data_IF_233585289313
#
_entry.id   IF_233585289313
#
_cell.length_a   1.000
_cell.length_b   1.000
_cell.length_c   1.000
_cell.angle_alpha   90.00
_cell.angle_beta   90.00
_cell.angle_gamma   90.00
#
_symmetry.space_group_name_H-M   'P 1'
#
loop_
_entity.id
_entity.type
_entity.pdbx_description
1 polymer ?
#
# COMPACT_ATOMS: atom_id res chain seq x y z
N UNK A 1 1.69 19.69 -10.22
CA UNK A 1 3.25 20.37 -9.89
C UNK A 1 3.96 19.88 -8.27
N UNK A 2 3.17 20.23 -7.03
CA UNK A 2 3.11 19.46 -5.75
C UNK A 2 3.63 18.41 -6.03
N UNK A 3 3.16 17.02 -6.34
CA UNK A 3 3.26 15.44 -6.78
C UNK A 3 4.27 15.30 -7.06
N UNK A 4 4.67 15.91 -8.45
CA UNK A 4 6.54 15.96 -9.08
C UNK A 4 7.32 16.19 -8.12
N UNK A 5 7.16 17.11 -7.49
CA UNK A 5 8.34 17.74 -6.49
C UNK A 5 8.68 16.56 -5.15
N UNK A 6 7.54 15.88 -5.08
CA UNK A 6 7.92 15.10 -3.63
C UNK A 6 8.49 13.60 -4.58
N UNK A 7 7.83 13.46 -5.38
CA UNK A 7 8.59 12.84 -6.43
C UNK A 7 10.21 12.80 -6.42
N UNK A 8 10.54 13.71 -7.14
CA UNK A 8 12.39 14.15 -7.48
C UNK A 8 12.73 14.50 -6.19
N UNK A 9 12.09 14.77 -4.96
CA UNK A 9 12.84 14.79 -3.43
C UNK A 9 12.73 13.52 -3.42
N UNK A 10 12.57 12.36 -3.74
CA UNK A 10 12.55 10.57 -3.21
C UNK A 10 14.20 10.13 -4.29
N UNK A 11 14.49 10.80 -5.44
CA UNK A 11 15.24 10.87 -6.61
C UNK A 11 16.06 10.80 -6.38
N UNK A 12 16.50 12.48 -6.03
CA UNK A 12 17.78 13.57 -6.25
C UNK A 12 18.43 13.33 -4.66
N UNK A 13 18.57 12.92 -3.53
CA UNK A 13 19.28 12.64 -2.34
C UNK A 13 20.27 12.06 -2.26
N UNK A 14 21.49 12.50 -3.09
CA UNK A 14 23.05 11.90 -3.26
C UNK A 14 24.20 12.74 -3.26
N UNK A 15 25.06 13.56 -3.23
CA UNK A 15 25.86 13.49 -1.91
C UNK A 15 26.47 14.61 -1.57
N UNK A 16 27.09 15.58 -0.68
CA UNK A 16 28.49 15.11 0.66
C UNK A 16 28.35 15.76 1.81
N UNK A 17 28.99 15.41 2.73
CA UNK A 17 29.27 15.81 3.88
C UNK A 17 29.64 14.50 4.74
N UNK A 18 30.48 14.34 5.54
CA UNK A 18 31.22 13.10 6.24
C UNK A 18 30.33 12.71 7.19
N UNK A 19 30.79 11.81 7.82
CA UNK A 19 30.81 10.71 9.08
C UNK A 19 29.31 10.05 9.35
N UNK A 20 29.58 8.73 9.20
CA UNK A 20 28.50 7.26 9.50
C UNK A 20 26.94 7.88 9.19
N UNK A 21 26.45 8.09 8.25
CA UNK A 21 25.17 7.44 7.72
C UNK A 21 25.18 6.07 7.81
N UNK A 22 23.99 5.46 8.40
CA UNK A 22 23.31 4.24 8.41
C UNK A 22 22.62 4.50 7.47
N UNK A 23 22.42 3.02 6.71
CA UNK A 23 21.32 2.86 5.41
C UNK A 23 20.21 2.72 6.43
N UNK A 24 19.79 3.77 6.67
CA UNK A 24 18.23 3.90 7.31
C UNK A 24 17.14 3.20 6.33
N UNK A 25 16.86 1.93 6.73
CA UNK A 25 16.19 1.18 5.99
C UNK A 25 14.52 1.69 6.77
N UNK A 26 13.64 1.85 5.87
CA UNK A 26 12.58 2.76 6.84
C UNK A 26 11.58 0.92 7.40
N UNK A 27 11.32 1.59 8.25
CA UNK A 27 10.67 0.55 9.29
C UNK A 27 9.99 -0.26 8.60
N UNK A 28 9.51 -1.87 8.46
CA UNK A 28 8.32 -2.38 8.06
C UNK A 28 8.30 -3.75 9.06
N UNK A 29 6.85 -3.94 8.55
CA UNK A 29 6.19 -5.20 9.21
C UNK A 29 5.51 -6.07 8.23
N UNK A 30 5.41 -7.52 8.32
CA UNK A 30 4.40 -8.18 7.24
C UNK A 30 3.58 -8.80 8.23
N UNK A 31 2.21 -9.25 7.07
CA UNK A 31 1.01 -9.90 8.19
C UNK A 31 0.74 -10.79 6.68
N UNK A 32 -0.03 -11.42 7.67
CA UNK A 32 -0.31 -13.06 6.15
C UNK A 32 -2.01 -12.71 6.96
N UNK A 33 -2.43 -13.15 5.99
CA UNK A 33 -3.93 -12.42 5.83
C UNK A 33 -4.48 -14.05 6.74
N UNK A 34 -4.79 -13.87 8.15
CA UNK A 34 -6.04 -15.33 8.54
C UNK A 34 -7.32 -14.13 8.59
N UNK A 35 -8.42 -15.44 8.69
CA UNK A 35 -9.28 -15.10 8.24
C UNK A 35 -10.41 -14.25 8.97
N UNK A 36 -9.58 -13.62 10.63
CA UNK A 36 -10.17 -12.54 11.01
C UNK A 36 -9.41 -11.30 10.13
N UNK A 37 -8.31 -11.55 9.85
CA UNK A 37 -8.27 -9.78 8.62
C UNK A 37 -8.50 -9.78 7.45
N UNK A 38 -8.69 -11.14 6.69
CA UNK A 38 -9.05 -11.22 5.27
C UNK A 38 -11.19 -10.60 5.42
N UNK A 39 -11.23 -11.10 6.40
CA UNK A 39 -12.92 -11.29 6.64
C UNK A 39 -13.17 -9.89 7.75
N UNK A 40 -12.50 -9.32 8.22
CA UNK A 40 -12.91 -8.70 9.50
C UNK A 40 -12.68 -7.15 9.11
N UNK A 41 -13.30 -6.33 10.25
CA UNK A 41 -13.10 -5.31 9.89
C UNK A 41 -11.82 -4.09 10.54
N UNK A 42 -10.84 -4.88 10.90
CA UNK A 42 -9.69 -4.28 11.56
C UNK A 42 -8.69 -5.48 11.25
N UNK A 43 -7.47 -4.54 11.58
CA UNK A 43 -6.41 -5.71 11.46
C UNK A 43 -5.27 -5.11 13.00
N UNK A 44 -4.87 -5.74 13.71
CA UNK A 44 -3.75 -5.53 14.60
C UNK A 44 -2.34 -5.59 13.64
N UNK A 45 -1.70 -4.51 14.48
CA UNK A 45 -0.30 -3.93 13.82
C UNK A 45 0.74 -5.25 14.64
N UNK A 46 1.65 -5.54 13.95
CA UNK A 46 2.53 -6.59 15.54
C UNK A 46 2.83 -5.71 16.30
N UNK A 47 2.74 -6.67 17.72
CA UNK A 47 2.87 -5.79 19.09
C UNK A 47 3.91 -4.75 18.95
N UNK A 48 4.94 -5.51 18.83
CA UNK A 48 6.63 -4.73 18.87
C UNK A 48 6.74 -3.96 18.03
N UNK A 49 6.13 -3.51 16.53
CA UNK A 49 6.35 -2.70 15.84
C UNK A 49 5.64 -1.53 15.93
N UNK A 50 4.22 -2.00 16.67
CA UNK A 50 3.16 -0.54 17.30
C UNK A 50 4.17 0.02 18.52
N UNK A 51 4.99 -1.23 19.23
CA UNK A 51 5.34 -0.20 20.96
C UNK A 51 6.99 0.33 20.31
N UNK A 52 7.60 0.43 19.34
CA UNK A 52 9.08 0.83 18.81
C UNK A 52 9.03 1.90 18.06
N UNK A 53 7.50 2.12 17.18
CA UNK A 53 7.80 2.83 15.63
C UNK A 53 6.44 3.46 15.66
N UNK A 54 5.33 3.42 16.42
CA UNK A 54 4.12 3.65 16.32
C UNK A 54 4.18 4.67 17.44
N UNK A 55 4.63 4.32 18.89
CA UNK A 55 4.63 4.64 20.23
C UNK A 55 3.29 5.79 20.48
N UNK A 56 2.18 4.68 20.53
CA UNK A 56 0.90 5.23 21.37
C UNK A 56 0.42 6.24 20.18
N UNK A 57 0.84 6.03 18.53
CA UNK A 57 -0.33 7.01 17.67
C UNK A 57 -1.61 6.74 17.88
N UNK A 58 -2.19 7.55 17.96
CA UNK A 58 -4.01 7.48 17.51
C UNK A 58 -3.82 8.54 16.26
N UNK A 59 -5.03 8.27 15.32
CA UNK A 59 -5.58 9.15 13.85
C UNK A 59 -5.32 8.51 12.48
N UNK A 60 -5.04 9.13 11.67
CA UNK A 60 -5.36 9.05 10.32
C UNK A 60 -3.59 8.30 9.66
N UNK A 61 -4.00 7.68 9.14
CA UNK A 61 -2.58 6.78 8.62
C UNK A 61 -3.22 6.62 6.81
N UNK A 62 -2.31 6.65 6.22
CA UNK A 62 -2.00 6.49 4.78
C UNK A 62 -1.53 5.01 4.22
N UNK A 63 -2.49 4.25 3.53
CA UNK A 63 -2.03 2.84 2.50
C UNK A 63 -2.01 3.19 1.45
N UNK A 64 -0.92 2.86 0.51
CA UNK A 64 -0.28 3.11 -0.31
C UNK A 64 0.36 2.06 -1.47
N UNK A 65 -0.36 1.42 -2.56
CA UNK A 65 -0.22 0.32 -3.03
C UNK A 65 0.15 0.40 -4.51
N UNK A 66 1.62 0.56 -4.72
CA UNK A 66 2.55 1.12 -5.90
C UNK A 66 1.65 2.63 -6.48
N UNK A 67 1.32 2.56 -7.41
CA UNK A 67 0.50 3.84 -8.21
C UNK A 67 -0.71 4.07 -7.63
N UNK A 68 -1.42 2.97 -7.51
CA UNK A 68 -2.99 3.17 -7.14
C UNK A 68 -3.31 4.48 -6.03
N UNK A 69 -4.38 4.94 -5.61
CA UNK A 69 -5.16 5.71 -5.38
C UNK A 69 -4.46 5.58 -3.52
N UNK A 70 -3.94 6.50 -2.90
CA UNK A 70 -3.82 5.95 -1.30
C UNK A 70 -5.54 5.55 -0.95
N UNK A 71 -5.47 5.54 0.43
CA UNK A 71 -6.39 4.92 0.97
C UNK A 71 -6.33 5.19 2.17
N UNK A 72 -7.14 6.19 2.90
CA UNK A 72 -7.34 6.35 4.69
C UNK A 72 -7.64 5.66 5.55
N UNK A 73 -6.69 4.68 6.61
CA UNK A 73 -7.32 4.09 7.69
C UNK A 73 -7.11 5.01 8.96
N UNK A 74 -7.92 4.07 9.81
CA UNK A 74 -7.96 5.21 11.49
C UNK A 74 -6.98 3.82 11.95
N UNK A 75 -5.52 4.52 12.60
CA UNK A 75 -5.05 3.99 13.89
C UNK A 75 -5.77 4.35 15.18
N UNK A 76 -5.68 3.37 15.72
CA UNK A 76 -6.17 3.36 17.31
C UNK A 76 -5.09 2.60 17.86
N UNK A 77 -3.96 3.36 19.46
CA UNK A 77 -3.64 2.76 20.22
C UNK A 77 -4.31 2.21 21.32
N UNK A 78 -4.36 0.66 21.31
CA UNK A 78 -4.61 0.21 22.87
C UNK A 78 -3.89 -0.37 23.63
N UNK A 79 -4.12 -1.05 24.87
CA UNK A 79 -3.40 -1.73 25.57
C UNK A 79 -2.43 -2.69 24.86
N UNK A 80 -3.15 -4.15 24.35
CA UNK A 80 -2.33 -4.41 22.89
C UNK A 80 -1.56 -4.09 22.30
N UNK A 81 -1.27 -2.49 22.04
CA UNK A 81 -1.08 -2.19 20.67
C UNK A 81 -1.39 -1.29 19.91
N UNK A 82 -1.37 -1.46 18.39
CA UNK A 82 -2.26 -0.41 17.28
C UNK A 82 -2.91 -1.09 16.77
N UNK A 83 -4.02 -1.12 16.41
CA UNK A 83 -5.09 -1.56 15.48
C UNK A 83 -5.22 -0.56 14.18
N UNK A 84 -5.36 -0.90 13.13
CA UNK A 84 -5.89 -0.52 11.69
C UNK A 84 -7.29 -0.70 12.01
N UNK A 85 -8.59 -0.17 12.64
CA UNK A 85 -9.97 -0.07 12.45
C UNK A 85 -10.73 0.47 11.44
N UNK A 86 -10.82 1.55 10.92
CA UNK A 86 -11.44 2.18 9.98
C UNK A 86 -11.02 2.00 8.88
N UNK A 87 -11.23 2.11 7.08
CA UNK A 87 -10.81 1.82 6.44
C UNK A 87 -10.27 0.47 6.30
N UNK A 88 -9.83 -0.14 7.04
CA UNK A 88 -9.42 -1.87 6.69
C UNK A 88 -10.08 -2.38 5.85
N UNK A 89 -11.23 -2.61 6.40
CA UNK A 89 -12.55 -3.39 5.52
C UNK A 89 -12.78 -2.93 4.04
N UNK A 90 -12.51 -1.60 3.88
CA UNK A 90 -12.48 -1.18 2.45
C UNK A 90 -11.39 -1.24 1.60
N UNK A 91 -10.14 -1.03 2.46
CA UNK A 91 -8.72 -2.27 2.18
C UNK A 91 -9.12 -3.16 1.41
N UNK A 92 -9.41 -4.45 2.56
CA UNK A 92 -9.44 -5.30 2.09
C UNK A 92 -10.25 -5.85 0.77
N UNK A 93 -11.19 -4.98 0.67
CA UNK A 93 -11.89 -5.52 -0.48
C UNK A 93 -11.91 -4.53 -1.88
N UNK A 94 -11.26 -3.61 -1.66
CA UNK A 94 -10.53 -2.85 -2.67
C UNK A 94 -9.61 -3.80 -3.12
N UNK A 95 -8.46 -4.53 -2.77
CA UNK A 95 -7.38 -5.02 -3.52
C UNK A 95 -7.86 -6.46 -3.49
N UNK A 96 -9.37 -7.32 -2.84
CA UNK A 96 -9.74 -8.18 -2.83
C UNK A 96 -8.36 -9.42 -2.27
N UNK A 97 -8.20 -8.91 -0.91
CA UNK A 97 -7.29 -9.47 -0.19
C UNK A 97 -7.93 -11.05 0.14
N UNK A 98 -7.52 -11.90 -0.13
CA UNK A 98 -7.62 -13.13 0.89
C UNK A 98 -6.54 -13.80 1.48
N UNK A 99 -7.57 -14.61 2.88
CA UNK A 99 -6.63 -16.00 3.23
C UNK A 99 -5.34 -16.27 2.59
N UNK A 100 -4.35 -16.30 3.28
CA UNK A 100 -3.07 -16.61 3.30
C UNK A 100 -2.33 -15.44 2.66
N UNK A 101 -3.01 -14.40 1.52
CA UNK A 101 -1.95 -13.32 1.29
C UNK A 101 -1.11 -12.52 2.05
N UNK A 102 -0.57 -12.29 1.73
CA UNK A 102 0.94 -11.68 2.84
C UNK A 102 1.21 -10.14 2.69
N UNK A 103 0.78 -9.10 3.10
CA UNK A 103 0.96 -7.68 2.81
C UNK A 103 1.94 -7.23 4.07
N UNK A 104 2.81 -6.39 3.06
CA UNK A 104 4.59 -5.81 3.48
C UNK A 104 3.88 -4.53 4.21
N UNK A 105 4.25 -3.76 5.16
CA UNK A 105 3.70 -2.15 5.40
C UNK A 105 4.96 -2.08 5.51
N UNK A 106 5.72 -0.89 5.12
CA UNK A 106 6.89 -0.04 4.89
C UNK A 106 6.14 1.47 5.33
N UNK A 107 6.48 1.63 6.48
CA UNK A 107 6.44 3.23 7.50
C UNK A 107 7.48 3.98 6.77
N UNK A 108 6.67 5.07 6.56
CA UNK A 108 7.89 6.66 6.12
C UNK A 108 8.15 6.93 7.19
N UNK A 109 8.79 8.02 7.49
CA UNK A 109 8.89 8.76 8.85
C UNK A 109 8.22 10.27 8.31
N UNK A 110 7.89 10.62 7.94
CA UNK A 110 7.27 11.61 7.13
C UNK A 110 5.83 11.79 7.73
N UNK A 111 5.17 12.96 8.12
CA UNK A 111 3.71 13.29 8.33
C UNK A 111 2.80 13.63 7.11
N UNK A 112 1.66 13.16 7.00
CA UNK A 112 1.27 12.30 7.43
C UNK A 112 1.41 10.67 7.56
N UNK A 113 1.23 10.11 8.83
CA UNK A 113 2.05 8.78 8.47
C UNK A 113 1.58 7.50 7.99
N UNK A 114 2.24 7.53 6.69
CA UNK A 114 1.89 6.63 5.49
C UNK A 114 2.71 5.00 5.60
N UNK A 115 2.32 4.29 5.10
CA UNK A 115 2.50 3.11 4.55
C UNK A 115 2.60 2.59 3.26
N UNK A 116 3.63 2.45 2.77
CA UNK A 116 4.12 1.45 1.19
C UNK A 116 3.42 0.17 1.61
N UNK A 117 2.58 -0.31 1.05
CA UNK A 117 1.76 -1.77 1.23
C UNK A 117 2.52 -2.33 -0.29
N UNK A 118 3.44 -3.46 0.37
CA UNK A 118 3.45 -4.63 -1.21
C UNK A 118 2.38 -6.03 -0.64
N UNK A 119 1.51 -6.33 -1.80
CA UNK A 119 0.92 -7.47 -1.64
C UNK A 119 1.19 -8.41 -2.32
N UNK A 120 2.10 -9.75 -1.80
CA UNK A 120 2.20 -11.06 -2.27
C UNK A 120 0.71 -11.96 -2.17
N UNK A 121 0.54 -12.51 -3.46
CA UNK A 121 -0.34 -13.14 -3.50
C UNK A 121 -0.08 -14.99 -3.23
N UNK A 122 -0.54 -15.53 -2.69
CA UNK A 122 -0.22 -16.66 -2.59
C UNK A 122 -0.51 -17.63 -3.76
N UNK A 123 -1.80 -16.98 -4.72
CA UNK A 123 -2.35 -17.80 -5.73
C UNK A 123 -1.50 -16.91 -6.68
N UNK A 124 -0.71 -17.96 -7.55
CA UNK A 124 -0.09 -17.51 -9.06
C UNK A 124 -1.53 -16.91 -9.63
N UNK A 125 -1.38 -15.75 -9.90
CA UNK A 125 -1.68 -15.02 -11.32
C UNK A 125 -1.75 -15.88 -12.39
N UNK A 126 -2.63 -16.26 -13.37
CA UNK A 126 -2.96 -16.38 -14.54
C UNK A 126 -2.41 -15.01 -15.01
N UNK A 127 -1.29 -14.56 -15.39
CA UNK A 127 -1.24 -13.34 -16.11
C UNK A 127 -2.38 -13.41 -17.42
N UNK A 128 -3.79 -12.74 -16.79
CA UNK A 128 -4.74 -12.37 -17.57
C UNK A 128 -4.73 -10.63 -18.45
N UNK A 129 -3.55 -11.22 -19.66
CA UNK A 129 -3.61 -9.82 -20.14
C UNK A 129 -5.11 -9.24 -20.15
N UNK A 130 -4.91 -7.86 -19.52
CA UNK A 130 -5.85 -6.91 -19.70
C UNK A 130 -6.04 -6.55 -20.90
N UNK A 131 -6.50 -6.83 -21.88
CA UNK A 131 -6.75 -5.54 -22.77
C UNK A 131 -7.31 -4.54 -23.33
N UNK A 132 -6.76 -3.54 -23.15
CA UNK A 132 -7.60 -2.04 -22.99
C UNK A 132 -8.31 -2.64 -24.10
N UNK A 133 -9.29 -1.68 -23.74
CA UNK A 133 -10.80 -1.74 -24.79
C UNK A 133 -10.48 -0.99 -26.15
N UNK A 134 -9.48 0.25 -25.70
CA UNK A 134 -8.64 1.01 -27.53
C UNK A 134 -8.11 -0.06 -28.49
N UNK A 135 -7.98 -1.83 -28.00
CA UNK A 135 -7.81 -2.51 -28.90
C UNK A 135 -9.59 -2.69 -29.89
N UNK A 136 -10.44 -2.63 -29.12
CA UNK A 136 -11.65 -3.13 -29.59
C UNK A 136 -12.58 -1.78 -30.23
N UNK A 137 -11.91 -0.58 -29.84
CA UNK A 137 -12.47 0.36 -30.61
C UNK A 137 -11.47 0.27 -32.33
N UNK A 138 -10.37 -0.07 -31.83
CA UNK A 138 -9.18 0.07 -32.91
C UNK A 138 -10.16 -0.50 -34.09
N UNK A 139 -10.38 -2.29 -33.83
CA UNK A 139 -10.87 -3.01 -34.89
C UNK A 139 -12.20 -2.54 -34.94
N UNK A 140 -13.22 -1.83 -34.43
CA UNK A 140 -14.63 -1.22 -34.55
C UNK A 140 -13.92 -0.27 -35.91
N UNK A 141 -13.87 0.62 -35.76
CA UNK A 141 -13.41 1.66 -36.20
C UNK A 141 -12.74 1.42 -37.85
N UNK A 142 -11.66 0.46 -37.40
CA UNK A 142 -11.07 0.15 -39.34
C UNK A 142 -12.20 -1.16 -40.05
N UNK A 143 -12.86 -1.58 -39.21
CA UNK A 143 -14.56 -2.68 -40.12
C UNK A 143 -14.94 -1.24 -40.58
N UNK A 144 -15.26 -0.40 -39.94
CA UNK A 144 -16.35 0.32 -40.95
C UNK A 144 -15.83 1.65 -41.30
N UNK A 145 -14.69 1.43 -41.69
CA UNK A 145 -14.16 2.28 -42.65
C UNK A 145 -13.90 1.30 -43.73
N UNK A 146 -13.87 -0.18 -44.01
CA UNK A 146 -13.64 -1.18 -44.78
C UNK A 146 -15.28 -1.69 -45.30
N UNK A 147 -16.27 -1.04 -45.00
CA UNK A 147 -17.86 -1.72 -45.48
C UNK A 147 -18.53 0.05 -45.80
N UNK A 148 -17.45 0.78 -46.44
CA UNK A 148 -18.58 1.56 -47.18
C UNK A 148 -17.49 2.38 -48.43
#
# INVERSE_FOLDING_TARGET
IMKIILFLNFVGRNIKGNNERDNIENPYFKVTLTPCYAGGYTMRVPIEFSRKYLKGFKGKAILQVGEDMAMEVIIKYMTTGSIMKSGWKKFTEKYNLQVGDVCKFVMTRDQPLLFSVTITRVRKEKKTKKFSGIFFLFCFILVKTFLN
#
